data_IF_470590862346
#
_entry.id   IF_470590862346
#
_cell.length_a   1.000
_cell.length_b   1.000
_cell.length_c   1.000
_cell.angle_alpha   90.00
_cell.angle_beta   90.00
_cell.angle_gamma   90.00
#
_symmetry.space_group_name_H-M   'P 1'
#
loop_
_entity.id
_entity.type
_entity.pdbx_description
1 polymer ?
#
# COMPACT_ATOMS: atom_id res chain seq x y z
N UNK A 1 31.25 52.74 32.16
CA UNK A 1 31.25 50.99 31.40
C UNK A 1 31.98 50.28 32.48
N UNK A 2 31.78 49.22 33.61
CA UNK A 2 32.27 48.66 34.62
C UNK A 2 33.20 47.71 34.00
N UNK A 3 34.78 47.52 34.20
CA UNK A 3 35.18 46.28 33.64
C UNK A 3 34.56 44.86 34.68
N UNK A 4 34.50 44.04 33.29
CA UNK A 4 33.75 42.35 33.86
C UNK A 4 35.49 42.06 35.15
N UNK A 5 35.27 41.76 36.35
CA UNK A 5 36.22 41.50 36.88
C UNK A 5 36.99 39.94 36.34
N UNK A 6 37.65 39.57 36.48
CA UNK A 6 38.24 38.24 35.81
C UNK A 6 37.63 36.84 37.06
N UNK A 7 37.24 37.63 38.36
CA UNK A 7 36.29 36.29 38.95
C UNK A 7 35.58 35.53 38.30
N UNK A 8 34.58 36.65 37.78
CA UNK A 8 33.09 36.33 36.93
C UNK A 8 33.61 35.31 35.91
N UNK A 9 34.65 35.26 35.37
CA UNK A 9 35.22 34.26 33.86
C UNK A 9 35.72 33.48 34.85
N UNK A 10 36.37 33.15 35.92
CA UNK A 10 36.67 32.10 35.99
C UNK A 10 35.65 31.03 37.13
N UNK A 11 34.14 31.73 37.52
CA UNK A 11 33.11 31.25 38.27
C UNK A 11 32.36 30.11 36.75
N UNK A 12 32.45 31.14 35.77
CA UNK A 12 31.73 30.51 34.29
C UNK A 12 32.61 29.15 33.87
N UNK A 13 33.96 29.34 33.82
CA UNK A 13 34.74 27.89 33.15
C UNK A 13 34.49 27.37 34.09
N UNK A 14 34.33 27.01 35.49
CA UNK A 14 34.22 25.80 36.55
C UNK A 14 33.06 25.17 36.64
N UNK A 15 31.57 26.16 36.07
CA UNK A 15 30.39 25.49 36.22
C UNK A 15 29.76 24.59 35.63
N UNK A 16 29.96 23.03 35.69
CA UNK A 16 29.92 21.87 35.31
C UNK A 16 28.07 21.71 34.83
N UNK A 17 27.47 22.53 35.31
CA UNK A 17 26.41 22.24 35.41
C UNK A 17 25.22 23.21 33.53
N UNK A 18 26.45 23.42 33.66
CA UNK A 18 26.45 24.05 31.77
C UNK A 18 26.21 22.43 30.87
N UNK A 19 27.07 21.20 31.29
CA UNK A 19 27.47 20.32 30.48
C UNK A 19 26.61 19.34 30.25
N UNK A 20 25.74 18.95 31.23
CA UNK A 20 24.86 18.30 30.79
C UNK A 20 23.34 18.40 29.69
N UNK A 21 23.30 20.41 30.05
CA UNK A 21 22.87 20.87 28.83
C UNK A 21 23.49 20.89 27.41
N UNK A 22 24.56 20.36 27.20
CA UNK A 22 25.55 20.35 25.93
C UNK A 22 25.25 18.85 25.37
N UNK A 23 25.44 18.24 26.40
CA UNK A 23 25.26 16.66 26.01
C UNK A 23 24.12 16.46 25.49
N UNK A 24 23.13 17.03 26.19
CA UNK A 24 21.35 16.56 25.88
C UNK A 24 21.23 17.62 24.20
N UNK A 25 22.14 18.55 24.05
CA UNK A 25 21.66 19.53 22.95
C UNK A 25 21.98 18.56 21.97
N UNK A 26 23.17 17.55 21.98
CA UNK A 26 23.87 16.86 21.07
C UNK A 26 23.43 16.15 20.78
N UNK A 27 22.63 15.49 21.86
CA UNK A 27 21.50 14.17 21.58
C UNK A 27 19.96 13.93 21.19
N UNK A 28 19.75 14.97 21.56
CA UNK A 28 18.47 15.75 21.27
C UNK A 28 17.88 15.66 19.92
N UNK A 29 18.83 16.21 18.65
CA UNK A 29 18.60 16.07 17.20
C UNK A 29 18.49 14.71 17.02
N UNK A 30 19.44 14.21 17.06
CA UNK A 30 19.60 12.73 17.08
C UNK A 30 18.47 11.78 17.12
N UNK A 31 17.88 11.52 18.53
CA UNK A 31 16.83 11.51 19.11
C UNK A 31 15.49 11.26 18.31
N UNK A 32 15.22 12.46 18.31
CA UNK A 32 14.31 13.35 17.42
C UNK A 32 14.43 12.81 15.77
N UNK A 33 15.50 12.65 15.26
CA UNK A 33 15.79 11.95 13.75
C UNK A 33 15.44 10.49 14.03
N UNK A 34 15.57 9.77 15.09
CA UNK A 34 15.31 8.75 14.93
C UNK A 34 14.00 8.55 15.56
N UNK A 35 13.38 8.91 15.96
CA UNK A 35 11.99 8.77 16.30
C UNK A 35 11.07 8.75 15.44
N UNK A 36 11.28 10.09 14.54
CA UNK A 36 10.70 10.80 13.16
C UNK A 36 10.65 9.57 12.13
N UNK A 37 12.30 9.13 11.81
CA UNK A 37 12.28 7.79 11.03
C UNK A 37 11.10 6.75 11.80
N UNK A 38 11.23 6.35 12.97
CA UNK A 38 10.53 5.36 13.45
C UNK A 38 8.95 5.33 12.72
N UNK A 39 8.54 6.36 12.80
CA UNK A 39 7.09 7.23 12.78
C UNK A 39 6.77 6.75 11.14
N UNK A 40 7.40 7.27 10.18
CA UNK A 40 7.91 7.15 8.99
C UNK A 40 8.02 5.52 8.64
N UNK A 41 8.42 4.95 9.00
CA UNK A 41 8.53 3.14 9.40
C UNK A 41 7.31 2.93 9.14
N UNK A 42 6.70 3.04 10.41
CA UNK A 42 5.46 2.28 10.40
C UNK A 42 4.39 2.89 9.81
N UNK A 43 4.45 3.61 9.19
CA UNK A 43 2.69 4.12 8.71
C UNK A 43 3.33 3.78 7.56
N UNK A 44 4.46 3.33 7.06
CA UNK A 44 4.63 2.72 5.26
C UNK A 44 4.40 1.38 5.78
N UNK A 45 4.60 0.53 6.62
CA UNK A 45 4.18 -1.28 6.83
C UNK A 45 2.28 -0.82 7.03
N UNK A 46 2.14 0.28 7.90
CA UNK A 46 0.58 0.27 8.26
C UNK A 46 -0.20 0.28 7.08
N UNK A 47 -0.01 0.89 5.82
CA UNK A 47 0.02 1.38 4.76
C UNK A 47 -0.05 0.16 3.68
N UNK A 48 1.25 -0.20 3.65
CA UNK A 48 0.99 -1.87 3.03
C UNK A 48 0.17 -2.79 3.22
N UNK A 49 0.07 -3.13 4.50
CA UNK A 49 -1.03 -3.60 5.16
C UNK A 49 -2.27 -3.51 4.55
N UNK A 50 -2.36 -2.16 4.67
CA UNK A 50 -4.00 -2.14 4.39
C UNK A 50 -4.05 -2.14 2.98
N UNK A 51 -3.00 -2.22 1.81
CA UNK A 51 -3.34 -2.26 0.36
C UNK A 51 -3.40 -3.80 0.62
N UNK A 52 -2.77 -4.88 0.87
CA UNK A 52 -3.26 -6.56 1.41
C UNK A 52 -4.69 -6.73 1.70
N UNK A 53 -5.14 -5.68 2.71
CA UNK A 53 -6.67 -6.09 3.09
C UNK A 53 -7.52 -5.63 2.22
N UNK A 54 -7.07 -4.34 1.37
CA UNK A 54 -7.79 -3.99 -0.06
C UNK A 54 -7.88 -4.71 -1.13
N UNK A 55 -7.01 -5.33 -1.28
CA UNK A 55 -6.47 -6.30 -2.23
C UNK A 55 -7.44 -7.77 -2.27
N UNK A 56 -7.56 -8.40 -0.81
CA UNK A 56 -8.26 -9.40 -0.20
C UNK A 56 -9.81 -9.05 -0.06
N UNK A 57 -10.14 -7.83 0.23
CA UNK A 57 -11.53 -7.41 0.63
C UNK A 57 -12.27 -7.90 -1.17
N UNK A 58 -11.52 -7.03 -2.29
CA UNK A 58 -12.16 -6.67 -3.40
C UNK A 58 -12.10 -8.03 -3.83
N UNK A 59 -11.01 -8.97 -4.18
CA UNK A 59 -11.13 -10.39 -4.37
C UNK A 59 -12.30 -11.37 -3.75
N UNK A 60 -12.66 -11.04 -1.83
CA UNK A 60 -13.83 -11.95 -1.02
C UNK A 60 -15.20 -10.97 -1.79
N UNK A 61 -15.29 -10.06 -2.23
CA UNK A 61 -16.71 -9.48 -2.67
C UNK A 61 -16.91 -9.86 -3.67
N UNK A 62 -16.07 -10.06 -5.09
CA UNK A 62 -15.89 -10.49 -6.01
C UNK A 62 -16.39 -11.79 -6.02
N UNK A 63 -15.56 -12.62 -5.11
CA UNK A 63 -15.93 -14.21 -5.58
C UNK A 63 -17.58 -14.44 -4.47
N UNK A 64 -18.26 -13.56 -3.82
CA UNK A 64 -19.13 -13.96 -3.53
C UNK A 64 -20.68 -13.50 -3.88
N UNK A 65 -20.55 -13.01 -4.72
CA UNK A 65 -21.31 -12.72 -6.26
C UNK A 65 -21.38 -14.09 -7.22
N UNK A 66 -22.43 -14.20 -7.82
CA UNK A 66 -23.47 -14.98 -8.45
C UNK A 66 -23.21 -14.42 -9.77
N UNK A 67 -23.71 -12.94 -9.83
CA UNK A 67 -23.68 -12.00 -10.72
C UNK A 67 -23.48 -11.12 -10.33
N UNK A 68 -22.78 -10.02 -10.83
CA UNK A 68 -22.11 -8.69 -10.91
C UNK A 68 -22.17 -7.74 -11.62
N UNK A 69 -23.06 -6.70 -11.20
CA UNK A 69 -23.81 -5.47 -12.39
C UNK A 69 -22.58 -4.81 -12.31
N UNK A 70 -22.83 -3.87 -13.45
CA UNK A 70 -21.69 -2.78 -13.48
C UNK A 70 -21.75 -1.72 -12.21
N UNK A 71 -22.81 -1.18 -12.39
CA UNK A 71 -22.97 -0.54 -10.82
C UNK A 71 -22.32 -1.38 -9.58
N UNK A 72 -22.49 -2.47 -8.71
CA UNK A 72 -22.08 -3.26 -7.99
C UNK A 72 -20.78 -3.39 -8.29
N UNK A 73 -20.07 -3.48 -9.06
CA UNK A 73 -18.41 -4.25 -9.70
C UNK A 73 -17.97 -2.52 -9.53
N UNK A 74 -18.79 -1.03 -9.66
CA UNK A 74 -18.15 0.45 -9.33
C UNK A 74 -18.22 0.75 -7.94
N UNK A 75 -19.14 0.13 -6.82
CA UNK A 75 -19.07 0.09 -5.26
C UNK A 75 -18.37 -0.68 -5.16
N UNK A 76 -18.00 -1.96 -5.52
CA UNK A 76 -16.77 -2.67 -4.90
C UNK A 76 -15.52 -2.30 -4.90
N UNK A 77 -15.35 -1.30 -6.35
CA UNK A 77 -14.10 -0.59 -6.27
C UNK A 77 -13.78 0.66 -5.77
N UNK A 78 -14.89 1.10 -5.50
CA UNK A 78 -14.99 2.11 -4.51
C UNK A 78 -15.13 1.87 -3.01
N UNK A 79 -15.03 0.41 -2.62
CA UNK A 79 -14.63 0.40 -1.17
C UNK A 79 -13.24 0.26 -0.99
N UNK A 80 -12.36 0.28 -1.96
CA UNK A 80 -10.96 0.10 -2.01
C UNK A 80 -10.67 1.72 -1.48
N UNK A 81 -11.01 2.78 -1.81
CA UNK A 81 -10.64 4.20 -1.11
C UNK A 81 -10.99 3.87 0.38
N UNK A 82 -12.24 3.34 0.82
CA UNK A 82 -12.76 4.00 2.39
C UNK A 82 -11.93 2.73 3.05
N UNK A 83 -11.16 1.33 2.94
CA UNK A 83 -10.03 0.89 3.67
C UNK A 83 -9.19 1.58 3.54
N UNK A 84 -8.69 2.12 2.54
CA UNK A 84 -7.09 3.12 2.67
C UNK A 84 -7.55 4.08 3.28
N UNK A 85 -8.66 4.42 3.47
CA UNK A 85 -8.41 5.87 4.77
C UNK A 85 -7.52 5.45 6.11
N UNK A 86 -7.06 6.32 6.61
CA UNK A 86 -6.87 7.86 6.03
C UNK A 86 -6.02 8.21 5.17
N UNK A 87 -5.30 7.48 4.20
CA UNK A 87 -4.36 7.36 3.48
C UNK A 87 -5.07 8.20 2.03
N UNK A 88 -4.75 9.56 1.35
CA UNK A 88 -5.31 10.15 0.54
C UNK A 88 -4.68 10.13 -0.86
N UNK A 89 -3.65 9.11 -0.79
CA UNK A 89 -2.98 8.67 -2.24
C UNK A 89 -3.54 8.06 -3.00
N UNK A 90 -2.88 7.96 -4.45
CA UNK A 90 -3.79 7.32 -5.72
C UNK A 90 -3.84 6.08 -5.32
N UNK A 91 -5.13 5.43 -5.12
CA UNK A 91 -4.98 4.10 -5.00
C UNK A 91 -5.52 3.50 -6.46
N UNK A 92 -4.69 2.52 -7.18
CA UNK A 92 -5.36 1.72 -8.19
C UNK A 92 -5.91 0.27 -7.73
N UNK A 93 -6.99 0.14 -8.13
CA UNK A 93 -7.52 -1.14 -7.81
C UNK A 93 -8.35 -1.72 -9.23
N UNK A 94 -7.71 -3.31 -9.65
CA UNK A 94 -7.73 -4.05 -10.69
C UNK A 94 -8.83 -5.00 -9.65
N UNK A 95 -9.70 -5.47 -10.46
CA UNK A 95 -10.74 -6.82 -9.93
C UNK A 95 -10.73 -7.57 -11.88
N UNK A 96 -10.18 -9.11 -11.93
CA UNK A 96 -10.40 -9.76 -12.85
C UNK A 96 -10.64 -11.33 -12.42
N UNK A 97 -11.60 -11.78 -13.62
CA UNK A 97 -11.48 -13.34 -13.55
C UNK A 97 -10.81 -13.86 -14.63
N UNK A 98 -10.24 -15.06 -14.07
CA UNK A 98 -9.27 -15.83 -14.63
C UNK A 98 -10.16 -17.31 -14.95
N UNK A 99 -10.12 -17.55 -15.88
CA UNK A 99 -10.29 -19.30 -16.30
C UNK A 99 -8.68 -19.94 -16.60
N UNK A 100 -8.97 -20.83 -15.94
CA UNK A 100 -7.64 -21.74 -15.94
C UNK A 100 -8.25 -22.98 -17.07
N UNK A 101 -7.29 -23.04 -17.76
CA UNK A 101 -7.90 -24.54 -19.10
C UNK A 101 -7.17 -25.59 -18.93
N UNK A 102 -7.24 -26.71 -19.20
CA UNK A 102 -6.50 -27.93 -19.41
C UNK A 102 -4.97 -28.13 -19.16
N UNK A 103 -3.99 -26.96 -19.84
CA UNK A 103 -3.24 -26.88 -19.70
C UNK A 103 -2.50 -26.09 -18.68
N UNK A 104 -3.14 -25.61 -17.30
CA UNK A 104 -3.05 -25.03 -16.26
C UNK A 104 -2.56 -23.49 -16.49
N UNK A 105 -2.99 -22.93 -17.99
CA UNK A 105 -3.08 -21.95 -17.96
C UNK A 105 -4.29 -20.69 -17.75
N UNK A 106 -3.94 -19.49 -16.90
CA UNK A 106 -4.44 -18.74 -16.46
C UNK A 106 -4.88 -17.66 -17.71
N UNK A 107 -6.26 -17.62 -18.40
CA UNK A 107 -6.61 -16.43 -18.78
C UNK A 107 -7.34 -15.30 -18.52
N UNK A 108 -7.31 -13.85 -18.72
CA UNK A 108 -8.71 -13.13 -18.11
C UNK A 108 -9.82 -13.67 -18.81
N UNK A 109 -10.86 -13.92 -18.50
CA UNK A 109 -11.82 -14.00 -19.57
C UNK A 109 -12.54 -12.38 -19.16
N UNK A 110 -12.50 -11.52 -17.56
CA UNK A 110 -13.24 -10.43 -17.97
C UNK A 110 -12.04 -9.39 -16.91
N UNK A 111 -12.27 -8.43 -16.77
CA UNK A 111 -11.21 -7.45 -15.79
C UNK A 111 -12.02 -6.05 -16.16
N UNK A 112 -12.14 -5.17 -14.70
CA UNK A 112 -12.55 -4.00 -14.27
C UNK A 112 -11.31 -3.42 -13.38
N UNK A 113 -11.28 -2.13 -13.58
CA UNK A 113 -10.41 -0.96 -12.77
C UNK A 113 -11.11 -0.32 -12.68
N UNK A 114 -10.74 0.43 -10.88
CA UNK A 114 -10.79 1.94 -10.85
C UNK A 114 -10.75 3.24 -11.59
N UNK A 115 -11.29 3.77 -11.73
CA UNK A 115 -11.26 5.22 -12.20
C UNK A 115 -10.36 5.67 -12.68
N UNK A 116 -9.55 6.02 -13.80
CA UNK A 116 -7.77 6.37 -14.61
C UNK A 116 -7.17 5.21 -14.46
N UNK A 117 -7.54 3.81 -13.87
CA UNK A 117 -6.60 2.92 -14.14
C UNK A 117 -7.14 1.67 -15.22
N UNK A 118 -6.34 0.87 -16.36
CA UNK A 118 -6.46 0.74 -17.63
C UNK A 118 -6.49 -1.28 -16.86
N UNK A 119 -7.90 -1.68 -17.02
CA UNK A 119 -7.86 -2.85 -16.71
C UNK A 119 -7.26 -4.10 -17.61
N UNK A 120 -7.07 -5.23 -16.71
CA UNK A 120 -6.40 -5.99 -17.66
C UNK A 120 -7.51 -6.48 -19.04
N UNK A 121 -6.41 -6.66 -20.29
CA UNK A 121 -7.57 -7.45 -21.06
C UNK A 121 -8.00 -8.65 -21.19
N UNK A 122 -9.10 -8.71 -21.77
CA UNK A 122 -10.02 -10.42 -22.21
C UNK A 122 -8.83 -11.20 -23.33
N UNK A 123 -8.35 -12.35 -22.63
CA UNK A 123 -7.18 -13.26 -23.04
C UNK A 123 -6.14 -13.16 -22.76
N UNK A 124 -5.89 -12.02 -21.60
CA UNK A 124 -4.06 -11.81 -21.27
C UNK A 124 -3.77 -13.08 -20.00
N UNK A 125 -2.42 -13.42 -20.41
CA UNK A 125 -1.89 -14.81 -19.59
C UNK A 125 -2.20 -13.88 -18.23
N UNK A 126 -1.82 -14.72 -16.97
CA UNK A 126 -1.71 -14.54 -15.82
C UNK A 126 -0.80 -15.08 -15.05
N UNK A 127 0.03 -14.80 -14.86
CA UNK A 127 1.31 -16.00 -14.01
C UNK A 127 0.72 -16.17 -13.00
N UNK A 128 -0.03 -17.41 -12.67
CA UNK A 128 -0.80 -17.38 -11.11
C UNK A 128 0.59 -19.00 -10.14
N UNK A 129 0.42 -19.20 -8.72
CA UNK A 129 1.38 -20.29 -8.37
C UNK A 129 0.92 -21.31 -8.49
N UNK A 130 1.62 -22.68 -9.06
CA UNK A 130 1.56 -23.78 -9.18
C UNK A 130 0.07 -24.41 -8.42
N UNK A 131 0.52 -24.25 -7.46
CA UNK A 131 -0.82 -25.03 -6.18
C UNK A 131 -2.20 -24.45 -6.87
N UNK A 132 -2.36 -23.17 -7.33
CA UNK A 132 -3.53 -22.68 -7.31
C UNK A 132 -4.29 -22.96 -8.74
N UNK A 133 -2.68 -23.28 -9.68
CA UNK A 133 -3.15 -23.35 -11.32
C UNK A 133 -4.10 -24.90 -11.43
N UNK A 134 -5.61 -25.17 -10.82
CA UNK A 134 -6.22 -26.21 -11.14
C UNK A 134 -7.03 -26.48 -12.36
N UNK A 135 -7.14 -27.15 -13.33
CA UNK A 135 -7.51 -27.20 -14.64
C UNK A 135 -8.66 -27.35 -14.70
N UNK A 136 -9.38 -26.64 -15.54
CA UNK A 136 -11.06 -26.11 -16.20
C UNK A 136 -11.55 -25.59 -14.49
N UNK A 137 -10.64 -24.58 -13.77
CA UNK A 137 -11.40 -23.98 -12.46
C UNK A 137 -11.03 -22.25 -13.09
N UNK A 138 -12.07 -21.62 -12.23
CA UNK A 138 -12.17 -20.11 -12.32
C UNK A 138 -11.60 -19.51 -11.13
N UNK A 139 -10.71 -18.37 -11.26
CA UNK A 139 -10.12 -17.54 -10.22
C UNK A 139 -10.81 -15.95 -10.25
N UNK A 140 -11.17 -15.70 -9.18
CA UNK A 140 -11.20 -13.86 -8.58
C UNK A 140 -9.52 -13.65 -8.52
N UNK A 141 -9.21 -12.73 -9.63
CA UNK A 141 -7.74 -11.78 -9.41
C UNK A 141 -7.93 -10.56 -9.05
N UNK A 142 -7.57 -10.47 -7.64
CA UNK A 142 -7.81 -8.71 -7.06
C UNK A 142 -6.10 -8.51 -7.41
N UNK A 143 -5.28 -7.08 -8.03
CA UNK A 143 -4.46 -6.42 -7.46
C UNK A 143 -5.27 -4.82 -7.01
N UNK A 144 -4.17 -4.32 -6.27
CA UNK A 144 -4.35 -3.23 -5.73
C UNK A 144 -2.87 -2.52 -5.44
N UNK A 145 -2.69 -1.09 -5.63
CA UNK A 145 -1.34 -0.89 -6.37
C UNK A 145 -1.53 0.63 -5.40
N UNK A 146 -1.10 1.34 -4.36
CA UNK A 146 -1.03 2.40 -3.81
C UNK A 146 0.05 3.24 -4.00
N UNK A 147 0.28 3.89 -4.34
CA UNK A 147 1.04 5.80 -4.01
C UNK A 147 1.86 6.17 -2.67
N UNK A 148 2.51 5.06 -2.08
CA UNK A 148 2.63 5.85 -0.96
C UNK A 148 4.09 7.11 -0.81
N UNK A 149 3.43 8.26 -0.06
CA UNK A 149 4.44 9.25 0.05
C UNK A 149 4.73 9.79 1.40
N UNK A 150 6.49 9.86 2.02
CA UNK A 150 6.17 9.60 3.31
C UNK A 150 6.12 11.32 3.77
N UNK A 151 4.96 11.66 4.74
CA UNK A 151 4.77 12.57 5.21
C UNK A 151 5.72 13.66 5.58
N UNK A 152 7.01 13.14 6.14
CA UNK A 152 7.81 14.11 6.86
C UNK A 152 9.38 14.36 5.83
N UNK A 153 8.92 13.33 4.99
CA UNK A 153 10.18 13.44 3.43
C UNK A 153 12.17 13.28 4.46
N UNK A 154 11.57 13.48 6.53
CA UNK A 154 12.94 13.43 6.35
C UNK A 154 13.71 11.98 6.65
N UNK A 155 13.55 11.39 5.53
CA UNK A 155 14.94 10.07 5.02
C UNK A 155 15.37 10.82 3.30
N UNK A 156 16.39 11.23 3.75
CA UNK A 156 16.55 11.83 2.17
C UNK A 156 16.94 10.98 1.13
N UNK A 157 16.85 9.48 1.45
CA UNK A 157 17.59 8.14 0.96
C UNK A 157 16.03 8.25 0.04
N UNK A 158 14.64 8.54 0.68
CA UNK A 158 13.87 8.02 0.27
C UNK A 158 12.97 8.77 -0.94
N UNK A 159 13.54 10.17 -0.69
CA UNK A 159 12.53 11.14 -1.44
C UNK A 159 13.98 11.31 -2.69
N UNK A 160 15.22 10.73 -2.41
CA UNK A 160 15.75 10.88 -4.13
C UNK A 160 15.52 9.65 -4.83
N UNK A 161 14.48 8.82 -4.82
CA UNK A 161 14.74 7.62 -5.52
C UNK A 161 13.70 7.54 -6.51
N UNK A 162 12.61 8.69 -5.88
CA UNK A 162 11.47 9.49 -6.92
C UNK A 162 10.65 10.18 -6.07
N UNK A 163 10.76 11.41 -7.13
CA UNK A 163 9.69 12.56 -6.14
C UNK A 163 8.04 11.98 -7.02
N UNK A 164 7.87 10.62 -6.62
CA UNK A 164 6.75 9.89 -7.04
C UNK A 164 6.15 8.84 -6.09
N UNK A 165 7.22 8.75 -4.68
CA UNK A 165 6.66 8.18 -3.52
C UNK A 165 7.26 6.96 -3.61
N UNK A 166 6.82 5.57 -2.94
CA UNK A 166 7.22 4.38 -3.25
C UNK A 166 5.56 3.63 -3.69
N UNK A 167 6.02 3.01 -4.54
CA UNK A 167 4.73 2.05 -4.87
C UNK A 167 4.69 0.46 -3.80
N UNK A 168 3.51 0.64 -2.80
CA UNK A 168 3.02 -0.18 -2.26
C UNK A 168 1.89 -1.18 -3.77
N UNK A 169 2.42 -2.71 -3.51
CA UNK A 169 1.54 -3.27 -4.10
C UNK A 169 1.32 -4.64 -4.03
N UNK A 170 0.04 -5.46 -3.98
CA UNK A 170 -0.30 -6.66 -3.07
C UNK A 170 -1.11 -7.29 -4.16
N UNK A 171 -1.34 -8.53 -4.39
CA UNK A 171 -2.37 -9.32 -5.13
C UNK A 171 -2.71 -10.29 -4.73
N UNK A 172 -4.27 -10.50 -4.75
CA UNK A 172 -5.15 -12.38 -4.19
C UNK A 172 -5.87 -12.41 -4.77
N UNK A 173 -5.28 -14.12 -5.12
CA UNK A 173 -6.83 -15.08 -5.52
C UNK A 173 -7.83 -15.65 -4.72
N UNK A 174 -8.74 -15.96 -5.17
CA UNK A 174 -10.00 -16.05 -4.24
C UNK A 174 -10.63 -17.06 -5.19
N UNK A 175 -11.03 -17.92 -5.04
CA UNK A 175 -12.02 -18.98 -5.05
C UNK A 175 -13.57 -18.61 -5.48
N UNK A 176 -14.30 -18.63 -6.57
CA UNK A 176 -15.78 -18.62 -6.09
C UNK A 176 -16.36 -19.23 -5.74
N UNK A 177 -17.21 -18.81 -4.71
CA UNK A 177 -17.85 -19.96 -3.79
C UNK A 177 -19.07 -20.81 -3.65
N UNK A 178 -19.54 -20.09 -4.91
CA UNK A 178 -21.06 -20.78 -5.42
C UNK A 178 -20.60 -20.92 -7.07
N UNK A 179 -20.83 -20.26 -8.04
CA UNK A 179 -20.41 -20.10 -9.50
C UNK A 179 -19.38 -19.27 -9.42
N UNK A 180 -18.66 -19.50 -10.60
CA UNK A 180 -17.53 -18.24 -10.90
C UNK A 180 -18.57 -17.12 -11.65
N UNK A 181 -18.71 -15.81 -11.08
CA UNK A 181 -18.87 -14.53 -11.38
C UNK A 181 -19.51 -14.70 -12.68
N UNK A 182 -20.75 -13.79 -13.21
CA UNK A 182 -20.77 -12.95 -14.40
C UNK A 182 -20.66 -11.82 -14.10
N UNK A 183 -19.93 -11.23 -15.21
CA UNK A 183 -19.87 -9.85 -14.87
C UNK A 183 -20.85 -9.36 -16.20
N UNK A 184 -21.70 -8.15 -15.84
CA UNK A 184 -22.65 -7.95 -16.87
C UNK A 184 -23.33 -8.93 -17.61
N UNK A 185 -22.53 -9.61 -18.79
CA UNK A 185 -22.64 -10.13 -20.08
C UNK A 185 -22.09 -11.63 -19.86
N UNK A 186 -20.40 -11.37 -19.36
CA UNK A 186 -19.40 -12.15 -19.19
C UNK A 186 -18.96 -12.97 -18.23
N UNK A 187 -19.54 -14.17 -19.14
CA UNK A 187 -19.50 -15.70 -17.65
C UNK A 187 -18.13 -15.62 -17.76
N UNK A 188 -17.71 -16.03 -16.59
CA UNK A 188 -16.27 -16.46 -15.94
C UNK A 188 -15.61 -18.17 -16.03
N UNK A 189 -16.80 -18.65 -17.34
CA UNK A 189 -16.78 -19.88 -17.48
C UNK A 189 -15.93 -20.35 -18.80
#
# INVERSE_FOLDING_TARGET
MKPMTSSALRGFCRDRRGASAIEFALLAPLMLGLYIGCVEISEGIAADRKVTLTAGALANLSAQATTISIADMQNILAASTAIMSPYTGTTAAKVSCLKINADSVAKVTWGVASTGVTPRAEGDVVTIPVNLAVPNSSLIFSEVSYQYIPVTGFIPSFSRISNTGITLSDVMYMSPRITPPVYDTKACS
#
